data_IF_725346529677
#
_entry.id   IF_725346529677
#
_cell.length_a   1.000
_cell.length_b   1.000
_cell.length_c   1.000
_cell.angle_alpha   90.00
_cell.angle_beta   90.00
_cell.angle_gamma   90.00
#
_symmetry.space_group_name_H-M   'P 1'
#
loop_
_entity.id
_entity.type
_entity.pdbx_description
1 polymer ?
#
# COMPACT_ATOMS: atom_id res chain seq x y z
N UNK A 1 -45.86 23.05 -61.69
CA UNK A 1 -45.72 22.93 -60.41
C UNK A 1 -47.31 21.76 -59.71
N UNK A 2 -47.21 21.20 -59.35
CA UNK A 2 -47.62 19.92 -58.59
C UNK A 2 -48.60 20.31 -57.66
N UNK A 3 -49.81 19.53 -57.47
CA UNK A 3 -51.00 19.85 -56.31
C UNK A 3 -50.23 18.70 -55.84
N UNK A 4 -50.60 18.83 -54.02
CA UNK A 4 -50.14 17.59 -53.24
C UNK A 4 -51.20 16.92 -53.44
N UNK A 5 -51.69 15.80 -53.60
CA UNK A 5 -52.45 14.68 -52.71
C UNK A 5 -52.77 14.49 -51.00
N UNK A 6 -54.09 14.37 -50.61
CA UNK A 6 -54.61 14.07 -49.17
C UNK A 6 -53.47 12.96 -48.48
N UNK A 7 -53.59 13.37 -47.33
CA UNK A 7 -53.12 12.23 -46.48
C UNK A 7 -54.37 12.39 -45.42
N UNK A 8 -54.58 11.70 -44.38
CA UNK A 8 -55.78 11.22 -43.66
C UNK A 8 -55.18 11.51 -41.76
N UNK A 9 -55.59 12.06 -41.45
CA UNK A 9 -55.52 11.09 -39.60
C UNK A 9 -56.59 11.62 -38.90
N UNK A 10 -56.94 10.36 -38.37
CA UNK A 10 -58.28 10.39 -37.52
C UNK A 10 -57.73 10.17 -36.21
N UNK A 11 -57.94 10.88 -35.38
CA UNK A 11 -58.46 11.20 -33.78
C UNK A 11 -57.61 9.67 -33.04
N UNK A 12 -57.36 9.75 -32.15
CA UNK A 12 -57.31 9.51 -30.68
C UNK A 12 -57.07 10.22 -29.50
N UNK A 13 -58.40 10.59 -28.72
CA UNK A 13 -58.67 10.93 -27.65
C UNK A 13 -58.45 10.31 -26.52
N UNK A 14 -57.40 9.69 -25.87
CA UNK A 14 -56.87 8.47 -24.93
C UNK A 14 -57.16 8.80 -23.54
N UNK A 15 -57.87 8.53 -22.66
CA UNK A 15 -58.32 8.51 -20.89
C UNK A 15 -56.85 8.95 -20.63
N UNK A 16 -56.65 10.05 -20.17
CA UNK A 16 -55.89 11.02 -18.68
C UNK A 16 -56.44 10.54 -17.33
N UNK A 17 -55.91 8.92 -17.40
CA UNK A 17 -56.40 8.29 -16.18
C UNK A 17 -54.82 8.60 -15.10
N UNK A 18 -54.68 9.30 -14.46
CA UNK A 18 -53.63 9.00 -13.69
C UNK A 18 -52.60 8.37 -13.03
N UNK A 19 -52.01 7.68 -13.92
CA UNK A 19 -50.74 7.07 -13.05
C UNK A 19 -50.45 7.49 -12.64
N UNK A 20 -50.39 8.19 -10.78
CA UNK A 20 -49.46 7.93 -10.26
C UNK A 20 -48.57 6.68 -9.99
N UNK A 21 -47.50 6.22 -10.95
CA UNK A 21 -46.91 5.70 -10.96
C UNK A 21 -45.76 5.99 -9.87
N UNK A 22 -45.10 5.81 -8.57
CA UNK A 22 -44.22 6.25 -8.20
C UNK A 22 -42.79 6.69 -9.00
N UNK A 23 -42.14 7.96 -8.89
CA UNK A 23 -40.93 8.20 -9.88
C UNK A 23 -39.99 7.09 -9.23
N UNK A 24 -40.05 5.42 -10.02
CA UNK A 24 -39.00 4.32 -9.80
C UNK A 24 -37.24 5.66 -10.30
N UNK A 25 -36.78 5.63 -9.21
CA UNK A 25 -35.59 6.17 -9.51
C UNK A 25 -34.54 5.64 -10.77
N UNK A 26 -34.81 6.41 -11.97
CA UNK A 26 -34.61 5.76 -12.86
C UNK A 26 -33.14 6.72 -13.22
N UNK A 27 -32.10 6.31 -11.79
CA UNK A 27 -30.94 6.67 -12.25
C UNK A 27 -30.25 5.91 -12.95
N UNK A 28 -29.46 5.69 -14.15
CA UNK A 28 -28.51 4.80 -15.13
C UNK A 28 -27.10 5.33 -15.09
N UNK A 29 -26.38 6.18 -14.25
CA UNK A 29 -25.67 6.77 -14.23
C UNK A 29 -24.56 6.04 -13.14
N UNK A 30 -23.59 5.33 -13.69
CA UNK A 30 -22.77 4.92 -12.95
C UNK A 30 -21.55 5.82 -12.03
N UNK A 31 -21.93 5.25 -10.69
CA UNK A 31 -21.04 6.20 -10.13
C UNK A 31 -19.61 5.99 -10.20
N UNK A 32 -18.52 7.17 -9.76
CA UNK A 32 -17.05 6.71 -9.92
C UNK A 32 -16.39 5.91 -9.01
N UNK A 33 -15.00 5.27 -9.93
CA UNK A 33 -14.45 4.52 -9.24
C UNK A 33 -14.03 4.45 -7.78
N UNK A 34 -14.26 3.89 -6.94
CA UNK A 34 -13.84 3.88 -5.42
C UNK A 34 -12.20 4.13 -5.80
N UNK A 35 -11.79 5.48 -4.84
CA UNK A 35 -10.01 5.38 -4.29
C UNK A 35 -10.28 5.15 -2.92
N UNK A 36 -8.86 4.26 -2.88
CA UNK A 36 -8.05 3.60 -1.55
C UNK A 36 -7.20 4.84 -1.29
N UNK A 37 -6.78 5.19 0.02
CA UNK A 37 -5.54 5.34 0.47
C UNK A 37 -4.65 4.73 1.20
N UNK A 38 -4.34 3.80 0.69
CA UNK A 38 -3.03 2.86 1.27
C UNK A 38 -1.61 3.87 1.86
N UNK A 39 -1.65 3.29 3.07
CA UNK A 39 0.18 4.61 3.49
C UNK A 39 1.04 4.31 2.97
N UNK A 40 1.10 2.76 2.75
CA UNK A 40 2.07 2.12 2.34
C UNK A 40 2.26 1.11 0.79
N UNK A 41 3.48 0.82 0.56
CA UNK A 41 3.75 -0.89 -0.30
C UNK A 41 4.35 -1.87 0.46
N UNK A 42 4.72 -2.20 1.75
CA UNK A 42 5.31 -3.19 2.49
C UNK A 42 5.14 -2.93 3.38
N UNK A 43 4.57 -3.40 4.27
CA UNK A 43 4.20 -3.91 6.00
C UNK A 43 5.04 -5.52 6.53
N UNK A 44 5.07 -5.15 7.69
CA UNK A 44 5.55 -5.80 8.48
C UNK A 44 4.45 -6.95 9.46
N UNK A 45 3.02 -6.21 8.97
CA UNK A 45 1.73 -6.50 9.80
C UNK A 45 1.07 -7.15 8.61
N UNK A 46 0.77 -8.55 8.60
CA UNK A 46 -0.36 -9.22 8.42
C UNK A 46 -1.61 -8.40 8.44
N UNK A 47 -2.10 -7.89 9.16
CA UNK A 47 -3.27 -7.52 9.27
C UNK A 47 -3.05 -5.53 9.42
N UNK A 48 -4.37 -5.50 8.13
CA UNK A 48 -4.01 -3.81 8.11
C UNK A 48 -5.84 -3.32 7.52
N UNK A 49 -5.85 -2.00 7.92
CA UNK A 49 -6.98 -1.24 7.61
C UNK A 49 -6.75 -0.53 6.27
N UNK A 50 -7.72 -0.76 5.70
CA UNK A 50 -8.19 -0.01 4.12
C UNK A 50 -8.76 1.01 4.22
N UNK A 51 -8.39 1.95 4.16
CA UNK A 51 -9.10 3.10 3.77
C UNK A 51 -9.64 3.73 2.61
N UNK A 52 -10.75 4.46 2.10
CA UNK A 52 -10.72 5.26 0.83
C UNK A 52 -12.18 6.36 1.07
N UNK A 53 -12.64 6.60 -0.33
CA UNK A 53 -13.49 7.35 -0.61
C UNK A 53 -14.64 6.71 -2.18
N UNK A 54 -15.69 6.69 -1.65
CA UNK A 54 -16.73 6.77 -2.77
C UNK A 54 -17.89 7.60 -2.65
N UNK A 55 -18.74 7.04 -3.60
CA UNK A 55 -20.17 7.97 -3.45
C UNK A 55 -20.90 7.76 -2.21
N UNK A 56 -21.28 8.74 -1.84
CA UNK A 56 -22.13 8.64 -0.55
C UNK A 56 -23.20 7.89 -0.53
N UNK A 57 -23.25 6.73 0.49
CA UNK A 57 -24.43 5.56 0.48
C UNK A 57 -24.49 4.46 -0.46
N UNK A 58 -23.23 4.31 -1.20
CA UNK A 58 -22.98 3.28 -1.80
C UNK A 58 -22.49 2.27 -1.62
N UNK A 59 -22.57 0.85 -2.07
CA UNK A 59 -21.74 -0.38 -2.07
C UNK A 59 -20.44 -0.55 -2.03
N UNK A 60 -19.72 -0.28 -1.75
CA UNK A 60 -17.70 -0.71 -1.87
C UNK A 60 -17.84 -1.92 -1.75
N UNK A 61 -17.71 -2.70 -2.82
CA UNK A 61 -16.89 -4.36 -2.88
C UNK A 61 -15.79 -4.34 -2.80
N UNK A 62 -14.96 -4.96 -2.28
CA UNK A 62 -13.80 -5.10 -2.35
C UNK A 62 -13.41 -6.51 -2.41
N UNK A 63 -11.65 -6.67 -3.49
CA UNK A 63 -11.69 -7.46 -4.19
C UNK A 63 -10.05 -8.23 -3.48
N UNK A 64 -9.58 -8.62 -2.96
CA UNK A 64 -8.31 -9.46 -2.50
C UNK A 64 -8.11 -10.80 -4.06
N UNK A 65 -7.39 -9.92 -4.29
CA UNK A 65 -6.59 -11.58 -5.43
C UNK A 65 -7.63 -11.78 -6.79
N UNK A 66 -8.39 -10.82 -6.56
CA UNK A 66 -9.99 -11.00 -7.95
C UNK A 66 -10.98 -11.76 -6.84
N UNK A 67 -10.72 -12.05 -5.80
CA UNK A 67 -11.69 -12.75 -5.00
C UNK A 67 -12.08 -11.77 -4.39
N UNK A 68 -13.73 -11.92 -4.14
CA UNK A 68 -14.98 -10.98 -3.75
C UNK A 68 -14.20 -11.30 -1.65
N UNK A 69 -13.66 -10.09 -0.94
CA UNK A 69 -13.04 -10.02 0.50
C UNK A 69 -14.17 -9.40 1.12
N UNK A 70 -14.59 -8.36 1.19
CA UNK A 70 -15.59 -7.63 1.80
C UNK A 70 -16.15 -6.69 0.94
N UNK A 71 -17.46 -6.45 1.76
CA UNK A 71 -18.14 -4.98 1.28
C UNK A 71 -19.02 -4.44 2.36
N UNK A 72 -18.85 -2.85 2.15
CA UNK A 72 -19.04 -1.95 2.96
C UNK A 72 -19.93 -1.05 2.41
N UNK A 73 -20.41 -0.05 3.17
CA UNK A 73 -21.18 0.96 2.95
C UNK A 73 -20.17 2.40 2.79
N UNK A 74 -20.46 3.25 1.90
CA UNK A 74 -19.55 4.36 2.58
C UNK A 74 -19.98 5.36 2.92
N UNK A 75 -19.84 6.18 4.15
CA UNK A 75 -20.19 7.09 5.19
C UNK A 75 -21.07 8.65 4.30
N UNK A 76 -21.88 9.08 4.71
CA UNK A 76 -21.98 10.81 3.89
C UNK A 76 -21.50 11.43 3.62
N UNK A 77 -20.37 11.36 4.10
CA UNK A 77 -19.07 12.26 3.33
C UNK A 77 -18.57 11.75 2.74
N UNK A 78 -18.51 10.31 2.05
CA UNK A 78 -18.09 9.31 1.08
C UNK A 78 -16.59 8.60 1.57
N UNK A 79 -16.39 8.36 3.33
CA UNK A 79 -15.55 7.86 3.25
C UNK A 79 -16.02 6.28 3.58
N UNK A 80 -14.90 5.70 3.83
CA UNK A 80 -15.04 3.95 3.61
C UNK A 80 -13.94 3.29 4.81
N UNK A 81 -13.96 2.34 4.97
CA UNK A 81 -13.11 1.57 6.12
C UNK A 81 -13.77 0.02 6.15
N UNK A 82 -12.44 -0.44 5.92
CA UNK A 82 -12.52 -2.31 6.19
C UNK A 82 -11.19 -2.21 6.81
N UNK A 83 -11.47 -3.08 8.25
CA UNK A 83 -10.99 -3.19 9.30
C UNK A 83 -10.45 -4.73 9.29
N UNK A 84 -9.14 -4.97 9.67
CA UNK A 84 -8.87 -6.13 9.93
C UNK A 84 -8.37 -6.92 8.69
N UNK A 85 -8.76 -6.44 7.60
CA UNK A 85 -8.20 -6.42 6.40
C UNK A 85 -6.65 -7.99 6.78
N UNK A 86 -6.51 -8.64 5.98
CA UNK A 86 -5.58 -9.75 6.06
C UNK A 86 -5.44 -9.91 4.76
N UNK A 87 -3.58 -9.47 4.71
CA UNK A 87 -2.41 -9.72 3.65
C UNK A 87 -2.53 -11.42 3.74
N UNK A 88 -1.73 -11.82 2.63
CA UNK A 88 -1.26 -12.97 2.37
C UNK A 88 0.42 -12.88 2.92
N UNK A 89 1.08 -13.85 2.46
CA UNK A 89 2.36 -13.56 2.40
C UNK A 89 3.05 -13.49 1.43
N UNK A 90 3.79 -12.62 0.89
CA UNK A 90 3.94 -11.93 -0.26
C UNK A 90 3.15 -10.55 -0.85
N UNK A 91 3.06 -10.79 -1.98
CA UNK A 91 1.96 -9.86 -2.98
C UNK A 91 0.50 -10.05 -2.92
N UNK A 92 -0.21 -9.41 -1.87
CA UNK A 92 -2.04 -8.73 -2.32
C UNK A 92 -2.09 -7.83 -3.37
N UNK A 93 -2.59 -7.99 -4.05
CA UNK A 93 -3.52 -7.16 -4.89
C UNK A 93 -4.92 -6.60 -4.47
N UNK A 94 -5.29 -6.14 -4.53
CA UNK A 94 -6.19 -4.95 -3.69
C UNK A 94 -7.26 -4.12 -4.85
N UNK A 95 -8.41 -4.33 -5.19
CA UNK A 95 -9.09 -3.25 -5.28
C UNK A 95 -10.39 -3.07 -5.01
N UNK A 96 -11.18 -2.33 -5.49
CA UNK A 96 -12.77 -2.14 -5.65
C UNK A 96 -13.66 -1.72 -6.86
N UNK A 97 -14.85 -2.39 -6.43
CA UNK A 97 -15.90 -1.80 -7.22
C UNK A 97 -17.03 -0.85 -6.17
N UNK A 98 -17.94 0.02 -6.73
CA UNK A 98 -19.14 0.51 -6.10
C UNK A 98 -20.36 0.35 -7.37
N UNK A 99 -21.43 0.18 -6.13
CA UNK A 99 -22.76 0.59 -6.34
C UNK A 99 -23.82 1.25 -5.97
N UNK A 100 -24.35 2.26 -7.06
CA UNK A 100 -25.11 2.49 -5.90
C UNK A 100 -26.62 2.24 -5.72
N UNK A 101 -27.38 3.40 -5.32
CA UNK A 101 -28.63 2.42 -4.79
C UNK A 101 -30.01 2.01 -5.87
N UNK A 102 -29.53 2.98 -6.80
CA UNK A 102 -29.88 1.93 -7.97
C UNK A 102 -30.11 0.87 -8.92
N UNK A 103 -28.37 0.38 -8.55
CA UNK A 103 -27.90 -0.69 -8.86
C UNK A 103 -27.01 -0.38 -10.23
N UNK A 104 -26.30 0.84 -10.25
CA UNK A 104 -25.38 0.91 -11.31
C UNK A 104 -23.92 0.81 -10.91
N UNK A 105 -23.20 0.06 -11.52
CA UNK A 105 -21.90 -0.61 -10.82
C UNK A 105 -20.99 0.77 -11.65
N UNK A 106 -19.49 0.65 -10.74
CA UNK A 106 -18.41 1.53 -11.07
C UNK A 106 -17.96 0.85 -12.32
N UNK A 107 -16.43 1.77 -12.90
CA UNK A 107 -15.27 0.88 -13.18
C UNK A 107 -14.69 0.23 -12.05
N UNK A 108 -13.67 -0.42 -11.85
CA UNK A 108 -12.69 -0.95 -11.00
C UNK A 108 -12.03 0.24 -10.64
N UNK A 109 -11.63 0.21 -9.19
CA UNK A 109 -10.09 1.60 -9.03
C UNK A 109 -9.00 0.39 -9.17
N UNK A 110 -8.07 1.96 -9.55
CA UNK A 110 -6.49 1.25 -9.29
C UNK A 110 -6.43 0.10 -8.56
N UNK A 111 -5.84 -0.89 -9.24
CA UNK A 111 -4.99 -2.10 -7.91
C UNK A 111 -3.78 -1.42 -7.64
N UNK A 112 -4.09 -1.73 -5.83
CA UNK A 112 -3.24 -1.68 -5.05
C UNK A 112 -2.54 -3.30 -4.60
N UNK A 113 -1.31 -3.37 -4.55
CA UNK A 113 -0.29 -3.95 -4.55
C UNK A 113 0.65 -3.98 -3.31
N UNK A 114 0.56 -4.64 -2.11
CA UNK A 114 0.46 -4.44 -0.94
C UNK A 114 1.60 -6.06 -0.48
N UNK A 115 2.59 -5.79 -0.26
CA UNK A 115 3.77 -6.70 0.16
C UNK A 115 3.79 -7.05 1.85
N UNK A 116 3.58 -7.92 2.20
CA UNK A 116 3.62 -8.49 3.53
C UNK A 116 4.92 -9.29 3.67
N UNK A 117 5.52 -8.79 4.37
CA UNK A 117 7.26 -9.34 4.42
C UNK A 117 7.07 -9.33 5.76
N UNK A 118 7.46 -10.33 6.98
CA UNK A 118 7.78 -9.91 8.49
C UNK A 118 9.08 -11.02 8.54
N UNK A 119 9.92 -10.87 7.68
CA UNK A 119 11.18 -11.33 8.11
C UNK A 119 12.32 -10.13 7.68
N UNK A 120 12.90 -9.95 9.16
CA UNK A 120 14.07 -9.32 9.07
C UNK A 120 15.46 -9.47 8.27
N UNK A 121 16.24 -8.63 7.19
CA UNK A 121 17.09 -8.52 6.68
C UNK A 121 18.18 -8.97 7.45
N UNK A 122 19.45 -9.57 6.67
CA UNK A 122 20.68 -10.89 7.34
C UNK A 122 21.41 -9.60 6.99
N UNK A 123 21.74 -9.56 8.20
CA UNK A 123 23.28 -8.32 8.03
C UNK A 123 24.35 -9.30 8.37
N UNK A 124 25.25 -9.54 7.38
CA UNK A 124 26.85 -9.61 6.91
C UNK A 124 27.62 -8.67 7.23
N UNK A 125 28.43 -8.69 8.48
CA UNK A 125 29.61 -7.94 8.59
C UNK A 125 30.91 -8.40 7.88
N UNK A 126 31.52 -7.94 6.76
CA UNK A 126 32.70 -8.24 6.46
C UNK A 126 34.14 -7.63 7.32
N UNK A 127 33.82 -6.74 7.56
CA UNK A 127 34.67 -5.91 8.32
C UNK A 127 34.44 -4.81 9.05
N UNK A 128 34.79 -4.82 10.16
CA UNK A 128 36.02 -5.58 10.73
C UNK A 128 35.44 -7.20 11.16
N UNK A 129 36.29 -8.38 11.30
CA UNK A 129 36.21 -9.33 11.61
C UNK A 129 35.27 -9.33 12.88
N UNK A 130 34.49 -10.25 12.80
CA UNK A 130 33.13 -10.58 14.11
C UNK A 130 33.74 -11.56 14.89
N UNK A 131 34.88 -11.39 15.54
CA UNK A 131 35.67 -11.70 16.35
C UNK A 131 35.84 -10.86 17.81
N UNK A 132 34.95 -11.36 19.01
CA UNK A 132 35.28 -10.83 20.18
C UNK A 132 36.65 -10.28 20.44
N UNK A 133 36.45 -8.86 20.51
CA UNK A 133 37.51 -8.15 21.15
C UNK A 133 38.60 -8.00 20.28
N UNK A 134 37.97 -7.14 18.75
CA UNK A 134 38.84 -6.88 17.66
C UNK A 134 39.86 -5.19 18.37
N UNK A 135 41.12 -5.63 18.09
CA UNK A 135 41.89 -4.59 18.31
C UNK A 135 42.26 -3.85 17.21
N UNK A 136 42.73 -2.65 17.23
CA UNK A 136 43.90 -1.80 16.23
C UNK A 136 44.18 -0.90 16.94
N UNK A 137 45.09 0.09 16.09
CA UNK A 137 45.75 1.14 16.90
C UNK A 137 45.18 2.40 15.44
N UNK A 138 44.36 2.20 14.68
CA UNK A 138 43.78 3.32 13.52
C UNK A 138 42.68 4.31 14.45
N UNK A 139 42.88 5.07 14.09
CA UNK A 139 42.18 6.48 14.07
C UNK A 139 40.83 5.92 14.05
N UNK A 140 40.56 5.32 12.36
CA UNK A 140 39.27 5.06 11.73
C UNK A 140 39.25 3.77 11.33
N UNK A 141 37.78 2.91 11.69
CA UNK A 141 37.47 1.94 11.15
C UNK A 141 36.90 2.20 10.07
N UNK A 142 37.26 1.22 8.69
CA UNK A 142 36.52 1.12 8.30
C UNK A 142 34.91 0.02 8.51
N UNK A 143 34.07 0.03 8.23
CA UNK A 143 32.90 -1.22 8.86
C UNK A 143 32.31 -1.34 7.35
N UNK A 144 32.22 -2.51 6.76
CA UNK A 144 31.80 -2.78 5.55
C UNK A 144 30.99 -4.12 5.72
N UNK A 145 29.93 -4.36 4.61
CA UNK A 145 29.41 -5.74 4.63
C UNK A 145 28.15 -5.52 3.73
N UNK A 146 27.27 -6.30 3.88
CA UNK A 146 25.96 -6.70 3.38
C UNK A 146 24.80 -6.62 3.97
N UNK A 147 23.81 -6.85 3.08
CA UNK A 147 22.13 -7.29 3.66
C UNK A 147 22.01 -8.26 2.65
N UNK A 148 20.76 -8.83 2.73
CA UNK A 148 19.71 -10.16 2.31
C UNK A 148 19.04 -8.71 0.98
N UNK A 149 18.49 -8.14 1.42
CA UNK A 149 17.77 -7.09 0.39
C UNK A 149 17.53 -5.98 0.80
N UNK A 150 16.76 -4.76 0.13
CA UNK A 150 17.34 -3.49 -0.02
C UNK A 150 16.47 -3.03 1.28
N UNK A 151 16.98 -2.21 1.89
CA UNK A 151 16.65 -1.44 2.86
C UNK A 151 17.54 -0.18 3.14
N UNK A 152 17.91 0.14 4.64
CA UNK A 152 18.33 0.74 5.19
C UNK A 152 19.59 0.46 6.05
N UNK A 153 20.67 1.24 6.49
CA UNK A 153 21.66 0.94 6.85
C UNK A 153 22.18 2.10 7.88
N UNK A 154 22.06 1.76 8.83
CA UNK A 154 22.61 3.26 10.04
C UNK A 154 23.51 2.42 11.26
N UNK A 155 24.69 3.02 11.41
CA UNK A 155 26.20 3.08 12.28
C UNK A 155 25.94 3.71 13.44
N UNK A 156 26.08 3.16 14.24
CA UNK A 156 25.71 4.55 15.63
C UNK A 156 25.07 5.65 15.47
N UNK A 157 24.09 5.93 14.60
CA UNK A 157 22.82 6.34 14.17
C UNK A 157 22.48 7.39 13.01
N UNK A 158 24.14 6.99 12.32
CA UNK A 158 24.37 7.44 10.78
C UNK A 158 24.16 6.53 9.79
N UNK A 159 23.26 7.37 8.71
CA UNK A 159 22.75 6.51 8.22
C UNK A 159 23.73 6.69 7.02
N UNK A 160 23.83 4.91 6.48
CA UNK A 160 24.63 4.92 5.06
C UNK A 160 24.04 4.44 3.99
N UNK A 161 24.31 5.14 2.68
CA UNK A 161 24.06 4.64 1.92
C UNK A 161 24.66 2.75 1.14
N UNK A 162 23.28 2.40 0.45
CA UNK A 162 23.79 0.89 -0.15
C UNK A 162 24.42 1.49 -1.30
N UNK A 163 25.57 0.58 -2.12
CA UNK A 163 26.13 0.57 -3.07
C UNK A 163 25.53 -0.87 -3.63
N UNK A 164 26.49 -0.89 -5.09
CA UNK A 164 25.72 -1.91 -5.76
C UNK A 164 25.71 -3.73 -4.85
N UNK A 165 24.52 -4.56 -5.27
CA UNK A 165 24.32 -5.78 -4.75
C UNK A 165 24.12 -5.47 -2.98
N UNK A 166 23.46 -4.85 -2.61
CA UNK A 166 23.31 -4.16 -0.85
C UNK A 166 24.42 -4.69 -0.34
N UNK A 167 25.40 -3.59 -0.72
CA UNK A 167 26.83 -3.55 -0.15
C UNK A 167 26.83 -2.31 0.99
N UNK A 168 26.95 -2.32 2.26
CA UNK A 168 27.62 -1.01 2.45
C UNK A 168 29.68 -0.81 3.27
N UNK A 169 29.21 0.51 3.10
CA UNK A 169 30.77 0.65 3.82
C UNK A 169 30.40 2.29 4.56
N UNK A 170 31.27 2.30 5.44
CA UNK A 170 31.42 3.13 6.39
C UNK A 170 32.72 3.79 7.35
N UNK A 171 33.15 4.73 6.97
CA UNK A 171 34.43 5.18 8.14
C UNK A 171 34.31 5.75 9.36
N UNK A 172 34.06 4.94 10.29
CA UNK A 172 33.97 5.46 11.79
C UNK A 172 35.34 5.78 12.22
N UNK A 173 35.11 7.20 13.03
CA UNK A 173 36.53 7.42 13.42
C UNK A 173 36.04 7.17 15.39
N UNK A 174 37.42 6.28 15.69
CA UNK A 174 37.05 5.54 16.60
C UNK A 174 38.09 6.65 18.05
N UNK A 175 37.41 6.45 18.96
CA UNK A 175 38.21 7.14 20.37
C UNK A 175 39.16 5.89 21.09
N UNK A 176 39.99 6.43 21.56
CA UNK A 176 41.02 5.79 22.80
C UNK A 176 40.41 4.77 23.44
N UNK A 177 40.77 3.68 23.27
CA UNK A 177 40.06 2.61 24.74
C UNK A 177 38.83 2.00 23.54
N UNK A 178 37.99 1.32 24.14
CA UNK A 178 36.65 0.51 24.27
C UNK A 178 35.88 1.55 23.57
N UNK A 179 35.13 1.17 22.33
CA UNK A 179 34.60 1.73 21.11
C UNK A 179 33.15 0.60 20.65
N UNK A 180 32.04 1.68 21.10
CA UNK A 180 31.10 0.67 20.88
C UNK A 180 30.05 0.93 19.74
N UNK A 181 29.80 0.03 19.02
CA UNK A 181 29.64 -0.10 17.52
C UNK A 181 28.29 -0.69 17.34
N UNK A 182 27.26 0.06 16.78
CA UNK A 182 25.86 -0.98 16.69
C UNK A 182 25.51 -0.54 15.46
N UNK A 183 25.43 -1.78 14.52
CA UNK A 183 24.50 -1.99 13.26
C UNK A 183 23.05 -2.08 12.73
N UNK A 184 22.35 -0.91 12.76
CA UNK A 184 20.95 -1.49 12.48
C UNK A 184 20.80 -1.90 10.79
N UNK A 185 20.29 -2.72 10.33
CA UNK A 185 19.00 -2.70 9.21
C UNK A 185 18.06 -2.93 9.21
N UNK A 186 17.30 -2.48 8.29
CA UNK A 186 15.78 -2.27 8.47
C UNK A 186 15.11 -2.44 6.68
N UNK A 187 14.83 -3.13 6.14
CA UNK A 187 13.66 -3.26 5.12
C UNK A 187 12.49 -2.16 4.80
N UNK A 188 12.11 -2.55 3.87
CA UNK A 188 11.05 -1.42 3.45
C UNK A 188 9.98 -2.02 4.05
N UNK A 189 9.28 -3.30 4.58
CA UNK A 189 8.59 -4.04 5.20
C UNK A 189 8.41 -3.16 7.36
N UNK A 190 9.58 -2.57 7.40
CA UNK A 190 9.88 -2.40 8.52
C UNK A 190 10.90 -3.61 9.41
N UNK A 191 11.10 -4.57 8.80
CA UNK A 191 11.70 -5.06 10.17
C UNK A 191 13.31 -5.28 10.29
N UNK A 192 13.91 -5.27 11.10
CA UNK A 192 15.20 -4.71 11.69
C UNK A 192 16.18 -6.69 12.55
N UNK A 193 17.26 -6.16 11.62
CA UNK A 193 18.57 -6.56 12.39
C UNK A 193 19.20 -5.76 13.24
N UNK A 194 19.42 -5.93 13.77
CA UNK A 194 20.50 -5.55 14.69
C UNK A 194 22.03 -6.03 15.31
N UNK A 195 23.31 -5.38 15.24
CA UNK A 195 24.59 -6.23 15.13
C UNK A 195 25.39 -5.57 16.31
N UNK A 196 25.61 -5.45 17.82
CA UNK A 196 26.87 -5.07 18.38
C UNK A 196 28.14 -5.60 17.67
N UNK A 197 29.32 -4.64 17.87
CA UNK A 197 30.62 -4.87 18.28
C UNK A 197 31.42 -3.84 18.92
N UNK A 198 32.25 -4.76 19.91
CA UNK A 198 32.96 -4.15 20.36
C UNK A 198 34.82 -3.71 19.72
N UNK A 199 35.33 -2.81 19.40
CA UNK A 199 36.70 -2.58 19.27
C UNK A 199 37.32 -1.83 20.09
N UNK A 200 38.75 -2.23 20.41
CA UNK A 200 39.65 -1.12 20.91
C UNK A 200 40.49 -0.99 20.28
N UNK A 201 40.36 0.36 20.91
CA UNK A 201 41.82 1.24 20.54
C UNK A 201 42.78 1.54 21.59
N UNK A 202 44.01 0.64 20.77
CA UNK A 202 45.26 1.33 21.75
C UNK A 202 46.31 2.39 20.91
#
# INVERSE_FOLDING_TARGET
MGIPALIRLAVFVGDLRGANAPLENQDTLAPAPPQFKPPFEATNSAQINLEGFAEPGATVTVFKNDDEYDAVVAATDGSFWVSDFLLDEGETAVYALVADEAGNESQPSPTYRIIFDNTPPDLLIENPPQISGFFTNQERLEISGKISEPGTVMINEHFVILGSANTFRYSLPLQEGENKILVIVRDEAGNQTEQGLSVTRG
#
